data_IF_805668386868
#
_entry.id   IF_805668386868
#
_cell.length_a   1.000
_cell.length_b   1.000
_cell.length_c   1.000
_cell.angle_alpha   90.00
_cell.angle_beta   90.00
_cell.angle_gamma   90.00
#
_symmetry.space_group_name_H-M   'P 1'
#
loop_
_entity.id
_entity.type
_entity.pdbx_description
1 polymer ?
#
# COMPACT_ATOMS: atom_id res chain seq x y z
N UNK A 1 -3.14 -18.01 -6.89
CA UNK A 1 -2.70 -17.08 -7.19
C UNK A 1 -3.58 -16.01 -7.94
N UNK A 2 -4.36 -15.20 -7.59
CA UNK A 2 -5.33 -13.96 -8.73
C UNK A 2 -3.55 -13.41 -9.30
N UNK A 3 -3.32 -13.39 -10.30
CA UNK A 3 -2.53 -13.08 -11.09
C UNK A 3 -4.12 -11.52 -12.12
N UNK A 4 -3.97 -10.90 -11.28
CA UNK A 4 -4.42 -9.68 -11.40
C UNK A 4 -3.29 -9.19 -12.48
N UNK A 5 -2.96 -9.35 -12.87
CA UNK A 5 -1.70 -8.71 -14.11
C UNK A 5 -2.75 -7.57 -14.58
N UNK A 6 -2.69 -6.64 -14.17
CA UNK A 6 -3.41 -5.30 -14.38
C UNK A 6 -2.19 -4.65 -15.49
N UNK A 7 -3.17 -5.62 -16.33
CA UNK A 7 -2.25 -5.19 -17.72
C UNK A 7 -1.58 -3.72 -18.22
N UNK A 8 -0.65 -3.66 -18.79
CA UNK A 8 -0.61 -2.30 -19.48
C UNK A 8 -1.98 -1.55 -20.27
N UNK A 9 -2.33 -0.83 -19.51
CA UNK A 9 -3.35 -0.01 -19.95
C UNK A 9 -3.41 1.11 -19.32
N UNK A 10 -3.50 1.98 -19.37
CA UNK A 10 -3.51 3.17 -18.65
C UNK A 10 -5.16 3.03 -19.33
N UNK A 11 -5.14 3.22 -17.99
CA UNK A 11 -7.27 3.61 -18.08
C UNK A 11 -6.92 4.69 -17.20
N UNK A 12 -7.46 5.49 -18.10
CA UNK A 12 -7.24 7.11 -18.04
C UNK A 12 -8.74 7.00 -17.13
N UNK A 13 -8.62 7.76 -15.60
CA UNK A 13 -9.99 8.13 -14.82
C UNK A 13 -11.05 7.32 -14.45
N UNK A 14 -10.79 5.95 -14.85
CA UNK A 14 -11.57 4.73 -13.63
C UNK A 14 -11.58 4.81 -12.38
N UNK A 15 -12.67 4.78 -11.44
CA UNK A 15 -12.92 4.40 -9.96
C UNK A 15 -13.05 2.35 -10.31
N UNK A 16 -11.83 2.31 -9.97
CA UNK A 16 -12.15 0.45 -9.77
C UNK A 16 -12.11 0.13 -8.24
N UNK A 17 -13.20 -0.73 -8.16
CA UNK A 17 -14.28 -0.99 -6.42
C UNK A 17 -13.94 -3.03 -6.98
N UNK A 18 -12.61 -3.52 -6.35
CA UNK A 18 -12.60 -5.04 -6.63
C UNK A 18 -12.48 -5.40 -5.08
N UNK A 19 -13.21 -6.26 -5.06
CA UNK A 19 -13.98 -6.80 -3.93
C UNK A 19 -13.80 -8.26 -3.91
N UNK A 20 -12.59 -9.17 -3.46
CA UNK A 20 -12.61 -10.38 -3.43
C UNK A 20 -12.42 -10.88 -1.91
N UNK A 21 -13.58 -11.97 -1.44
CA UNK A 21 -13.38 -13.09 -0.68
C UNK A 21 -12.56 -14.31 -0.83
N UNK A 22 -11.01 -14.45 -0.62
CA UNK A 22 -10.35 -15.38 -0.98
C UNK A 22 -9.73 -15.75 0.41
N UNK A 23 -9.70 -17.03 0.94
CA UNK A 23 -9.10 -17.58 1.94
C UNK A 23 -7.38 -17.31 2.30
N UNK A 24 -6.97 -17.41 0.69
CA UNK A 24 -5.14 -17.03 0.37
C UNK A 24 -5.27 -17.05 -0.94
N UNK A 25 -4.34 -15.63 -0.39
CA UNK A 25 -4.06 -15.24 -2.10
C UNK A 25 -2.76 -14.09 -1.94
N UNK A 26 -2.36 -13.57 -3.18
CA UNK A 26 -1.63 -12.40 -3.32
C UNK A 26 -1.83 -11.59 -4.59
N UNK A 27 -1.60 -10.32 -4.73
CA UNK A 27 -1.87 -9.52 -5.30
C UNK A 27 -0.93 -8.59 -5.67
N UNK A 28 0.32 -8.44 -6.78
CA UNK A 28 0.99 -8.23 -7.73
C UNK A 28 0.49 -6.86 -8.64
N UNK A 29 0.84 -5.75 -8.10
CA UNK A 29 0.40 -5.07 -9.35
C UNK A 29 1.67 -4.22 -9.81
N UNK A 30 1.83 -3.83 -11.02
CA UNK A 30 2.65 -2.85 -11.04
C UNK A 30 2.29 -2.26 -12.54
N UNK A 31 1.80 -0.15 -11.48
CA UNK A 31 1.60 0.78 -12.86
C UNK A 31 2.48 1.66 -12.93
N UNK A 32 2.36 2.42 -14.23
CA UNK A 32 3.61 3.03 -14.65
C UNK A 32 2.81 4.63 -14.54
N UNK A 33 2.41 5.06 -15.04
CA UNK A 33 1.14 6.14 -14.97
C UNK A 33 -0.40 5.95 -15.07
N UNK A 34 -0.69 6.62 -13.70
CA UNK A 34 -2.33 6.37 -13.60
C UNK A 34 -3.02 7.24 -12.97
N UNK A 35 -4.01 7.48 -13.15
CA UNK A 35 -4.90 8.43 -11.90
C UNK A 35 -5.89 7.47 -11.99
N UNK A 36 -6.31 6.74 -10.86
CA UNK A 36 -7.15 5.35 -10.60
C UNK A 36 -7.60 5.57 -9.36
N UNK A 37 -8.76 5.01 -8.91
CA UNK A 37 -9.26 5.21 -7.64
C UNK A 37 -9.42 3.36 -7.09
N UNK A 38 -8.57 2.78 -6.19
CA UNK A 38 -8.69 1.78 -6.28
C UNK A 38 -9.69 1.23 -4.73
N UNK A 39 -10.58 0.96 -4.53
CA UNK A 39 -10.99 0.36 -2.99
C UNK A 39 -11.48 -1.17 -3.53
N UNK A 40 -10.00 -1.89 -2.75
CA UNK A 40 -10.03 -3.12 -2.84
C UNK A 40 -10.19 -3.86 -1.32
N UNK A 41 -11.52 -3.93 -1.36
CA UNK A 41 -12.13 -4.98 0.10
C UNK A 41 -11.55 -6.41 0.10
N UNK A 42 -10.77 -6.72 0.27
CA UNK A 42 -9.87 -8.19 0.07
C UNK A 42 -9.77 -8.36 1.29
N UNK A 43 -10.70 -9.51 1.63
CA UNK A 43 -10.47 -10.11 3.66
C UNK A 43 -9.66 -11.11 3.04
N UNK A 44 -8.48 -11.09 3.04
CA UNK A 44 -7.54 -12.53 3.50
C UNK A 44 -7.62 -12.95 4.49
N UNK A 45 -7.59 -13.79 4.49
CA UNK A 45 -7.13 -14.98 5.85
C UNK A 45 -5.37 -14.97 5.96
N UNK A 46 -4.94 -15.18 4.71
CA UNK A 46 -3.26 -15.32 4.48
C UNK A 46 -3.27 -14.59 3.20
N UNK A 47 -2.49 -13.07 3.39
CA UNK A 47 -2.30 -13.15 1.73
C UNK A 47 -1.15 -12.26 1.87
N UNK A 48 -0.57 -11.68 0.28
CA UNK A 48 0.90 -10.75 0.23
C UNK A 48 0.26 -9.77 -0.94
N UNK A 49 0.63 -8.54 -0.72
CA UNK A 49 0.11 -7.22 -1.62
C UNK A 49 2.00 -6.65 -1.53
N UNK A 50 2.27 -6.97 -3.45
CA UNK A 50 3.03 -5.92 -3.20
C UNK A 50 2.43 -5.43 -4.72
N UNK A 51 3.18 -3.95 -4.41
CA UNK A 51 2.71 -2.82 -5.11
C UNK A 51 3.54 -2.16 -5.63
N UNK A 52 4.00 -1.26 -7.08
CA UNK A 52 4.86 -0.72 -8.06
C UNK A 52 3.82 0.21 -8.14
N UNK A 53 3.68 1.44 -8.05
CA UNK A 53 3.39 2.70 -8.75
C UNK A 53 4.35 3.79 -8.78
N UNK A 54 4.37 3.88 -10.70
CA UNK A 54 5.07 4.69 -11.03
C UNK A 54 4.26 6.37 -10.39
N UNK A 55 4.31 7.22 -11.82
CA UNK A 55 3.70 8.79 -11.26
C UNK A 55 1.91 8.25 -11.70
N UNK A 56 1.56 8.49 -10.11
CA UNK A 56 0.35 7.73 -9.56
C UNK A 56 -0.80 8.59 -8.89
N UNK A 57 -1.54 9.41 -8.90
CA UNK A 57 -2.72 9.12 -8.27
C UNK A 57 -3.67 8.14 -7.86
N UNK A 58 -3.60 7.90 -6.44
CA UNK A 58 -4.59 6.22 -6.01
C UNK A 58 -5.08 6.54 -4.34
N UNK A 59 -5.75 5.95 -4.34
CA UNK A 59 -6.40 5.64 -3.23
C UNK A 59 -6.93 4.26 -2.69
N UNK A 60 -6.13 3.76 -1.32
CA UNK A 60 -6.35 2.34 -1.31
C UNK A 60 -6.71 2.08 0.11
N UNK A 61 -7.65 1.04 -0.22
CA UNK A 61 -7.55 0.31 1.46
C UNK A 61 -7.72 -1.31 1.03
N UNK A 62 -7.37 -1.70 2.54
CA UNK A 62 -7.09 -3.23 2.49
C UNK A 62 -7.53 -3.45 4.02
N UNK A 63 -7.82 -4.88 4.36
CA UNK A 63 -7.97 -5.71 5.52
C UNK A 63 -7.94 -6.88 5.35
N UNK A 64 -6.62 -7.44 6.19
CA UNK A 64 -6.15 -8.72 6.31
C UNK A 64 -5.67 -9.47 7.39
N UNK A 65 -6.11 -10.50 7.86
CA UNK A 65 -5.81 -11.26 9.17
C UNK A 65 -4.61 -11.81 9.47
N UNK A 66 -3.93 -12.25 8.74
CA UNK A 66 -2.74 -12.42 8.05
C UNK A 66 -1.79 -11.48 7.45
N UNK A 67 -0.97 -11.36 6.90
CA UNK A 67 -0.60 -10.44 5.15
C UNK A 67 0.79 -9.87 5.64
N UNK A 68 1.42 -9.77 4.10
CA UNK A 68 2.74 -8.86 3.87
C UNK A 68 2.37 -7.82 3.31
N UNK A 69 2.55 -6.53 3.15
CA UNK A 69 2.58 -5.12 2.03
C UNK A 69 3.79 -4.91 1.83
N UNK A 70 4.04 -4.97 0.54
CA UNK A 70 5.57 -4.40 0.30
C UNK A 70 4.86 -3.26 -0.89
N UNK A 71 5.00 -1.99 -0.83
CA UNK A 71 4.73 -1.31 -1.44
C UNK A 71 6.23 -0.07 -1.99
N UNK A 72 6.21 0.22 -3.23
CA UNK A 72 7.08 0.68 -4.01
C UNK A 72 6.46 2.16 -4.81
N UNK A 73 6.79 3.24 -4.25
CA UNK A 73 6.34 4.45 -4.95
C UNK A 73 6.89 5.54 -5.32
N UNK A 74 7.06 5.44 -6.93
CA UNK A 74 7.62 6.24 -7.34
C UNK A 74 7.11 7.92 -7.18
N UNK A 75 7.10 9.18 -8.53
CA UNK A 75 6.41 10.07 -8.15
C UNK A 75 4.84 10.25 -7.89
N UNK A 76 4.18 10.16 -6.88
CA UNK A 76 2.79 9.78 -6.52
C UNK A 76 1.78 10.87 -5.41
N UNK A 77 0.89 11.04 -5.20
CA UNK A 77 -0.37 11.41 -4.68
C UNK A 77 -0.57 9.90 -4.40
N UNK A 78 -1.05 10.13 -3.24
CA UNK A 78 -1.47 8.40 -3.13
C UNK A 78 -2.22 8.74 -1.36
N UNK A 79 -3.39 8.20 -0.84
CA UNK A 79 -3.89 7.88 0.45
C UNK A 79 -3.94 6.18 0.22
N UNK A 80 -3.43 5.76 1.72
CA UNK A 80 -3.45 4.53 1.86
C UNK A 80 -4.18 4.31 3.35
N UNK A 81 -5.14 3.37 3.50
CA UNK A 81 -5.60 3.04 4.75
C UNK A 81 -5.51 1.21 4.67
N UNK A 82 -4.89 0.27 5.61
CA UNK A 82 -4.82 -1.09 5.75
C UNK A 82 -4.88 -1.00 6.95
N UNK A 83 -5.38 -2.50 7.39
CA UNK A 83 -5.74 -3.15 8.99
C UNK A 83 -5.07 -4.62 8.69
N UNK A 84 -4.08 -4.91 9.38
CA UNK A 84 -3.92 -6.26 9.83
C UNK A 84 -3.49 -6.59 11.03
N UNK A 85 -4.06 -8.17 11.35
CA UNK A 85 -4.03 -8.26 12.64
C UNK A 85 -3.00 -9.34 12.83
N UNK A 86 -2.10 -9.31 11.92
CA UNK A 86 -0.61 -9.93 11.66
C UNK A 86 -0.06 -9.22 11.06
N UNK A 87 1.06 -9.28 10.85
CA UNK A 87 1.53 -9.02 9.53
C UNK A 87 2.90 -7.77 9.58
N UNK A 88 3.49 -7.77 8.33
CA UNK A 88 4.65 -6.87 7.98
C UNK A 88 4.34 -6.13 7.16
N UNK A 89 4.38 -4.98 7.04
CA UNK A 89 5.14 -3.77 5.61
C UNK A 89 5.83 -2.97 5.51
N UNK A 90 6.50 -2.73 4.36
CA UNK A 90 7.90 -2.35 3.83
C UNK A 90 7.46 -1.33 2.90
N UNK A 91 7.56 -0.11 3.01
CA UNK A 91 7.12 0.93 2.15
C UNK A 91 8.29 1.74 1.80
N UNK A 92 8.47 2.15 0.13
CA UNK A 92 9.27 2.69 -0.37
C UNK A 92 8.53 3.66 -0.95
N UNK A 93 9.01 5.29 -0.90
CA UNK A 93 8.69 6.31 -1.26
C UNK A 93 9.59 6.79 -1.89
N UNK A 94 10.04 7.51 -3.20
CA UNK A 94 10.69 8.39 -3.55
C UNK A 94 9.80 9.96 -4.07
N UNK A 95 9.63 10.88 -5.04
CA UNK A 95 9.64 12.49 -4.61
C UNK A 95 7.56 11.97 -4.82
N UNK A 96 6.97 12.02 -3.37
CA UNK A 96 6.15 12.06 -3.43
C UNK A 96 4.95 12.02 -2.50
N UNK A 97 3.94 12.74 -1.99
CA UNK A 97 3.12 13.12 -1.36
C UNK A 97 1.93 12.36 -0.56
N UNK A 98 2.10 11.90 0.96
CA UNK A 98 1.00 10.66 0.76
C UNK A 98 0.82 10.55 2.01
N UNK A 99 -0.19 9.88 2.53
CA UNK A 99 -1.29 9.71 3.75
C UNK A 99 -1.47 8.56 3.90
N UNK A 100 -0.89 8.01 4.90
CA UNK A 100 -0.94 6.36 5.42
C UNK A 100 -1.85 6.22 7.01
N UNK A 101 -2.21 5.18 6.72
CA UNK A 101 -3.45 4.77 8.16
C UNK A 101 -3.16 3.39 8.41
N UNK A 102 -2.32 2.95 8.94
CA UNK A 102 -1.91 1.52 9.34
C UNK A 102 -2.64 0.98 10.63
N UNK A 103 -3.22 0.20 10.82
CA UNK A 103 -3.18 -0.99 12.33
C UNK A 103 -3.02 -2.02 11.81
N UNK A 104 -2.07 -2.32 12.69
CA UNK A 104 -1.81 -3.56 13.30
C UNK A 104 -1.58 -4.12 14.49
N UNK A 105 -2.32 -5.31 14.34
CA UNK A 105 -1.94 -5.83 16.24
C UNK A 105 -0.91 -6.62 16.62
N UNK A 106 -0.07 -7.02 15.64
CA UNK A 106 1.36 -7.70 15.89
C UNK A 106 1.89 -7.76 14.49
N UNK A 107 3.07 -7.06 14.36
CA UNK A 107 3.85 -6.51 13.42
C UNK A 107 4.97 -5.89 13.30
N UNK A 108 5.59 -5.61 12.15
CA UNK A 108 6.52 -4.91 12.03
C UNK A 108 6.30 -3.67 10.80
N UNK A 109 6.72 -2.39 10.94
CA UNK A 109 6.20 -1.23 9.82
C UNK A 109 8.04 -0.77 9.66
N UNK A 110 7.85 -0.76 7.83
CA UNK A 110 9.47 -0.02 7.38
C UNK A 110 8.95 0.58 7.05
N UNK A 111 9.40 2.30 6.61
CA UNK A 111 9.16 3.36 5.96
C UNK A 111 10.43 3.77 5.52
N UNK A 112 10.88 3.71 4.49
CA UNK A 112 12.00 4.18 3.82
C UNK A 112 11.33 5.52 2.89
N UNK A 113 11.70 6.79 2.95
CA UNK A 113 11.35 7.94 2.19
C UNK A 113 12.42 9.04 1.89
N UNK A 114 12.53 8.96 0.67
CA UNK A 114 12.77 10.02 -0.44
C UNK A 114 12.45 10.92 -1.06
N UNK A 115 12.80 12.34 -1.23
CA UNK A 115 12.51 13.65 -1.85
C UNK A 115 10.69 13.41 -1.15
N UNK A 116 10.37 13.31 0.08
CA UNK A 116 8.70 12.66 0.06
C UNK A 116 8.04 13.97 1.52
N UNK A 117 6.82 14.19 1.14
CA UNK A 117 5.75 14.22 1.86
C UNK A 117 4.89 13.36 3.20
N UNK A 118 4.88 12.74 4.04
CA UNK A 118 4.17 11.99 4.73
C UNK A 118 3.59 12.14 5.91
N UNK A 119 2.15 12.07 5.63
CA UNK A 119 1.24 11.81 6.77
C UNK A 119 0.96 10.69 7.20
N UNK A 120 1.69 9.83 8.60
CA UNK A 120 1.23 8.45 8.77
C UNK A 120 0.65 8.61 10.00
N UNK A 121 0.02 7.42 10.21
CA UNK A 121 -0.91 7.51 11.61
C UNK A 121 -0.79 5.78 11.55
N UNK A 122 0.20 5.29 12.18
CA UNK A 122 0.60 4.07 12.97
C UNK A 122 -0.08 3.29 14.17
N UNK A 123 -0.65 2.44 14.21
CA UNK A 123 -0.83 1.71 15.57
C UNK A 123 -0.77 0.70 15.55
N UNK A 124 0.45 0.10 16.43
CA UNK A 124 0.89 -1.44 16.46
C UNK A 124 0.73 -1.78 18.11
N UNK A 125 -0.25 -2.62 18.28
CA UNK A 125 -0.02 -3.49 19.49
C UNK A 125 1.24 -4.21 20.21
N UNK A 126 2.00 -4.68 19.52
CA UNK A 126 2.96 -5.23 19.53
C UNK A 126 4.03 -5.43 18.50
N UNK A 127 5.43 -5.12 18.56
CA UNK A 127 6.04 -5.19 17.63
C UNK A 127 6.64 -3.37 17.17
N UNK A 128 7.17 -3.18 15.91
CA UNK A 128 7.87 -2.20 15.74
C UNK A 128 7.41 -1.48 14.43
N UNK A 129 7.97 0.12 14.73
CA UNK A 129 7.66 1.17 13.64
C UNK A 129 9.74 1.46 13.06
N UNK A 130 9.94 1.21 12.11
CA UNK A 130 11.31 2.08 11.65
C UNK A 130 10.95 3.00 10.05
N UNK A 131 11.67 4.29 10.46
CA UNK A 131 11.32 5.28 9.48
C UNK A 131 12.79 5.70 9.26
N UNK A 132 12.72 6.26 7.41
CA UNK A 132 13.81 6.19 7.07
C UNK A 132 13.65 7.83 6.38
N UNK A 133 14.77 8.52 6.58
CA UNK A 133 14.25 10.03 5.63
C UNK A 133 15.55 10.36 4.76
N UNK A 134 15.37 10.67 4.07
CA UNK A 134 16.48 11.16 2.62
C UNK A 134 15.59 12.55 2.45
N UNK A 135 15.58 13.63 2.36
CA UNK A 135 15.27 14.76 2.02
C UNK A 135 13.72 14.80 2.27
N UNK A 136 13.50 14.48 3.27
CA UNK A 136 11.83 14.07 3.46
C UNK A 136 11.17 14.71 4.72
N UNK A 137 10.18 14.63 4.47
CA UNK A 137 8.85 14.97 5.90
C UNK A 137 8.28 13.83 6.09
N UNK A 138 8.53 13.66 7.51
CA UNK A 138 7.38 12.83 7.72
C UNK A 138 6.36 13.61 9.19
N UNK A 139 4.61 13.68 9.35
CA UNK A 139 4.45 13.50 10.65
C UNK A 139 3.57 12.22 10.73
#
# INVERSE_FOLDING_TARGET
MILDLGASYAIWGHRTRRVHHIRTGCIILELGASYSNWVLDTLYLTGCIILQLGSSYSNWLHHTQTGRIILELGASYSIWVHHTMTGFIMLQLGSSYSNWGHHNRTGCIILALNASYTNSVHHTRTGFVLLELDASYSN
#
